data_IF_498312219575
#
_entry.id   IF_498312219575
#
_cell.length_a   1.000
_cell.length_b   1.000
_cell.length_c   1.000
_cell.angle_alpha   90.00
_cell.angle_beta   90.00
_cell.angle_gamma   90.00
#
_symmetry.space_group_name_H-M   'P 1'
#
loop_
_entity.id
_entity.type
_entity.pdbx_description
1 polymer ?
#
# COMPACT_ATOMS: atom_id res chain seq x y z
N UNK A 1 -21.30 -1.58 -6.10
CA UNK A 1 -20.39 -1.34 -6.59
C UNK A 1 -20.00 -0.82 -4.94
N UNK A 2 -18.60 -1.58 -4.22
CA UNK A 2 -17.96 -0.59 -3.19
C UNK A 2 -16.80 0.19 -3.71
N UNK A 3 -17.10 1.06 -3.09
CA UNK A 3 -16.09 2.50 -2.95
C UNK A 3 -15.22 2.39 -2.22
N UNK A 4 -13.93 2.43 -2.38
CA UNK A 4 -13.08 3.18 -1.40
C UNK A 4 -11.68 4.22 -2.05
N UNK A 5 -11.69 5.08 -0.72
CA UNK A 5 -10.80 6.26 -1.30
C UNK A 5 -9.45 5.97 0.01
N UNK A 6 -8.43 6.57 -0.78
CA UNK A 6 -7.29 6.51 -0.05
C UNK A 6 -6.72 8.27 -0.27
N UNK A 7 -6.24 9.05 0.47
CA UNK A 7 -6.07 10.60 0.45
C UNK A 7 -4.22 10.82 0.81
N UNK A 8 -3.40 11.34 0.29
CA UNK A 8 -1.93 11.30 0.47
C UNK A 8 -2.33 12.57 1.41
N UNK A 9 -2.97 13.61 1.00
CA UNK A 9 -3.52 14.73 1.60
C UNK A 9 -3.56 14.60 3.05
N UNK A 10 -4.11 13.04 3.50
CA UNK A 10 -4.71 12.84 4.80
C UNK A 10 -3.84 11.79 5.47
N UNK A 11 -2.92 12.23 5.97
CA UNK A 11 -2.11 11.54 6.58
C UNK A 11 -1.78 11.73 8.51
N UNK A 12 -1.23 10.86 8.95
CA UNK A 12 -0.70 10.80 10.68
C UNK A 12 0.28 12.06 10.44
N UNK A 13 0.08 12.83 11.68
CA UNK A 13 1.18 14.29 11.72
C UNK A 13 2.39 13.32 11.60
N UNK A 14 2.70 12.24 11.87
CA UNK A 14 3.97 11.57 10.80
C UNK A 14 4.44 11.09 9.91
N UNK A 15 3.21 11.01 9.20
CA UNK A 15 3.19 10.92 7.60
C UNK A 15 3.19 9.31 7.54
N UNK A 16 3.51 8.28 8.63
CA UNK A 16 3.68 6.97 8.65
C UNK A 16 2.30 6.38 8.41
N UNK A 17 1.21 7.04 8.70
CA UNK A 17 -0.29 6.39 7.99
C UNK A 17 -1.31 6.86 7.35
N UNK A 18 -1.70 6.22 6.23
CA UNK A 18 -2.43 7.01 5.64
C UNK A 18 -3.72 6.02 6.05
N UNK A 19 -4.98 6.59 5.60
CA UNK A 19 -6.48 6.36 5.69
C UNK A 19 -7.00 5.70 4.70
N UNK A 20 -7.38 4.80 4.45
CA UNK A 20 -8.19 3.55 3.32
C UNK A 20 -9.76 3.86 3.95
N UNK A 21 -10.74 4.74 3.36
CA UNK A 21 -12.05 5.12 3.43
C UNK A 21 -12.83 4.41 2.79
N UNK A 22 -13.48 3.25 3.58
CA UNK A 22 -14.42 2.25 2.41
C UNK A 22 -16.09 2.63 2.53
N UNK A 23 -16.55 3.25 2.07
CA UNK A 23 -18.08 3.68 1.76
C UNK A 23 -19.06 2.78 2.44
N UNK A 24 -19.43 2.92 3.81
CA UNK A 24 -20.41 2.23 4.16
C UNK A 24 -19.99 1.00 4.81
N UNK A 25 -18.33 0.88 4.95
CA UNK A 25 -17.72 -0.44 5.71
C UNK A 25 -16.93 0.44 6.61
N UNK A 26 -16.12 1.44 6.44
CA UNK A 26 -15.36 2.51 7.75
C UNK A 26 -14.05 2.45 7.16
N UNK A 27 -12.94 2.94 7.94
CA UNK A 27 -12.17 3.30 7.47
C UNK A 27 -10.81 2.89 8.09
N UNK A 28 -9.91 2.60 7.40
CA UNK A 28 -8.79 1.67 7.80
C UNK A 28 -7.72 2.57 7.55
N UNK A 29 -6.61 1.97 8.82
CA UNK A 29 -5.17 2.39 8.92
C UNK A 29 -4.42 1.62 7.80
N UNK A 30 -3.84 2.66 7.15
CA UNK A 30 -2.84 1.41 5.86
C UNK A 30 -1.61 2.51 5.42
N UNK A 31 -0.70 1.71 4.87
CA UNK A 31 0.60 2.61 4.64
C UNK A 31 1.00 2.06 3.02
N UNK A 32 1.83 2.91 2.43
CA UNK A 32 2.28 1.97 0.66
C UNK A 32 3.85 2.63 1.06
N UNK A 33 4.43 1.79 0.34
CA UNK A 33 6.17 1.84 0.46
C UNK A 33 6.38 1.32 2.00
N UNK A 34 7.98 1.62 1.46
CA UNK A 34 9.13 1.12 2.80
C UNK A 34 10.22 1.95 2.86
N UNK A 35 10.37 2.20 4.16
CA UNK A 35 11.19 3.01 4.65
C UNK A 35 11.23 4.43 4.21
N UNK A 36 11.83 5.27 3.67
CA UNK A 36 11.92 6.51 3.43
C UNK A 36 10.37 7.09 2.22
N UNK A 37 10.50 5.87 1.95
CA UNK A 37 9.12 6.01 1.07
C UNK A 37 7.69 6.05 1.12
N UNK A 38 7.74 5.84 2.79
CA UNK A 38 6.12 5.50 2.89
C UNK A 38 5.71 6.57 2.65
N UNK A 39 4.41 6.58 2.47
CA UNK A 39 3.32 7.34 1.83
C UNK A 39 3.45 8.45 0.94
N UNK A 40 4.89 8.58 0.40
CA UNK A 40 5.18 9.30 -0.37
C UNK A 40 4.81 9.48 -1.86
N UNK A 41 3.77 10.17 -2.06
CA UNK A 41 3.69 10.18 -3.90
C UNK A 41 4.52 10.65 -4.90
N UNK A 42 5.32 11.36 -4.39
CA UNK A 42 6.40 12.19 -4.94
C UNK A 42 7.46 11.08 -5.22
N UNK A 43 7.72 10.31 -4.52
CA UNK A 43 8.57 8.74 -5.23
C UNK A 43 7.94 7.64 -5.82
N UNK A 44 6.73 8.04 -5.90
CA UNK A 44 5.94 6.82 -6.88
C UNK A 44 6.91 6.57 -7.85
N UNK A 45 7.49 6.94 -8.69
CA UNK A 45 8.58 6.19 -9.74
C UNK A 45 10.06 5.54 -9.47
N UNK A 46 10.10 5.46 -7.89
CA UNK A 46 10.95 4.74 -7.52
C UNK A 46 10.75 3.21 -7.08
N UNK A 47 11.73 2.31 -7.11
CA UNK A 47 11.45 0.53 -7.01
C UNK A 47 10.78 0.74 -4.89
N UNK A 48 9.59 0.14 -4.93
CA UNK A 48 9.11 0.05 -3.11
C UNK A 48 8.57 0.89 -3.00
N UNK A 49 8.41 2.05 -3.31
CA UNK A 49 7.61 3.73 -3.20
C UNK A 49 5.97 2.95 -2.57
N UNK A 50 5.47 4.18 -2.39
CA UNK A 50 3.94 4.60 -2.32
C UNK A 50 3.33 3.78 -3.34
N UNK A 51 2.43 3.42 -3.40
CA UNK A 51 1.22 3.24 -4.96
C UNK A 51 1.38 4.50 -4.98
N UNK A 52 1.54 4.19 -7.10
CA UNK A 52 0.75 5.87 -7.47
C UNK A 52 -0.71 6.28 -7.27
N UNK A 53 -0.25 7.61 -7.37
CA UNK A 53 -1.87 7.57 -7.56
C UNK A 53 -2.64 7.67 -8.88
N UNK A 54 -4.32 7.19 -8.70
CA UNK A 54 -4.57 6.95 -9.49
C UNK A 54 -6.18 5.88 -8.98
N UNK A 55 -6.76 5.08 -10.35
CA UNK A 55 -8.24 4.54 -9.56
C UNK A 55 -7.57 3.01 -9.68
N UNK A 56 -7.54 2.15 -9.04
CA UNK A 56 -7.46 0.76 -9.05
C UNK A 56 -8.94 -0.01 -8.76
N UNK A 57 -8.85 -1.32 -9.07
CA UNK A 57 -9.58 -2.58 -8.85
C UNK A 57 -9.50 -3.90 -8.42
N UNK A 58 -9.83 -3.64 -7.19
CA UNK A 58 -9.77 -4.71 -6.55
C UNK A 58 -10.02 -6.49 -6.94
N UNK A 59 -9.27 -6.86 -7.19
CA UNK A 59 -9.73 -8.26 -7.51
C UNK A 59 -9.39 -9.53 -7.23
N UNK A 60 -9.61 -10.74 -7.16
CA UNK A 60 -9.35 -12.17 -7.58
C UNK A 60 -7.81 -11.61 -7.56
N UNK A 61 -6.49 -12.55 -6.91
CA UNK A 61 -5.42 -12.62 -6.87
C UNK A 61 -5.22 -13.25 -8.43
N UNK A 62 -4.62 -13.29 -9.84
CA UNK A 62 -5.08 -13.98 -11.05
C UNK A 62 -4.59 -15.69 -10.38
N UNK A 63 -4.90 -16.37 -10.36
CA UNK A 63 -4.12 -17.76 -10.19
C UNK A 63 -3.47 -17.56 -11.72
N UNK A 64 -1.95 -16.96 -11.41
CA UNK A 64 -1.12 -17.44 -12.48
C UNK A 64 -0.94 -19.24 -12.58
N UNK A 65 -0.32 -19.70 -13.65
CA UNK A 65 -0.27 -20.79 -14.40
C UNK A 65 0.25 -21.37 -12.73
N UNK A 66 0.62 -23.25 -12.84
CA UNK A 66 0.71 -23.89 -11.55
C UNK A 66 2.55 -23.45 -11.01
N UNK A 67 3.58 -23.18 -11.93
CA UNK A 67 4.42 -22.64 -12.00
C UNK A 67 4.41 -21.28 -10.68
N UNK A 68 3.71 -20.47 -10.76
CA UNK A 68 3.86 -18.84 -10.21
C UNK A 68 3.03 -18.91 -9.31
N UNK A 69 2.45 -20.09 -8.84
CA UNK A 69 1.77 -20.38 -7.39
C UNK A 69 2.70 -21.23 -6.70
N UNK A 70 3.87 -22.17 -7.78
CA UNK A 70 4.92 -23.18 -6.82
C UNK A 70 6.26 -21.91 -6.23
N UNK A 71 6.21 -20.77 -6.62
CA UNK A 71 7.08 -19.84 -6.69
C UNK A 71 6.72 -19.18 -6.02
N UNK A 72 5.15 -18.66 -5.52
CA UNK A 72 5.19 -17.66 -4.96
C UNK A 72 5.06 -18.73 -3.53
N UNK A 73 4.76 -20.15 -3.66
CA UNK A 73 4.93 -20.86 -2.00
C UNK A 73 6.44 -20.79 -1.37
N UNK A 74 7.39 -20.39 -2.78
CA UNK A 74 8.58 -20.63 -2.07
C UNK A 74 9.01 -19.26 -2.11
N UNK A 75 8.81 -18.31 -2.25
CA UNK A 75 9.06 -16.61 -1.59
C UNK A 75 8.31 -16.44 -0.33
N UNK A 76 7.03 -17.17 -0.20
CA UNK A 76 6.41 -17.69 1.13
C UNK A 76 7.03 -18.33 2.39
N UNK A 77 7.91 -19.06 2.06
CA UNK A 77 8.59 -20.16 2.99
C UNK A 77 9.79 -18.96 3.21
N UNK A 78 10.62 -18.06 2.31
CA UNK A 78 11.64 -17.93 2.06
C UNK A 78 11.94 -16.58 2.94
N UNK A 79 11.12 -15.59 3.19
CA UNK A 79 10.33 -14.48 3.58
C UNK A 79 9.56 -14.49 4.92
N UNK A 80 9.45 -15.83 5.70
CA UNK A 80 8.91 -15.42 6.94
C UNK A 80 7.56 -14.54 7.12
N UNK A 81 7.03 -14.49 6.56
CA UNK A 81 5.66 -14.27 6.33
C UNK A 81 4.28 -15.03 6.52
N UNK A 82 4.14 -14.91 8.15
CA UNK A 82 3.23 -16.01 8.81
C UNK A 82 1.70 -15.58 8.19
N UNK A 83 1.88 -14.86 7.26
CA UNK A 83 -0.05 -14.77 6.30
C UNK A 83 -0.05 -15.45 4.89
N UNK A 84 -1.08 -15.74 5.26
CA UNK A 84 -1.35 -16.59 3.69
C UNK A 84 -1.73 -15.59 2.74
N UNK A 85 -0.83 -15.42 2.41
CA UNK A 85 -0.61 -14.52 0.53
C UNK A 85 -1.74 -14.67 -0.28
N UNK A 86 -2.29 -15.96 -0.08
CA UNK A 86 -3.67 -16.68 -0.96
C UNK A 86 -4.49 -15.60 -0.69
N UNK A 87 -5.00 -14.75 0.41
CA UNK A 87 -6.09 -13.91 0.66
C UNK A 87 -6.12 -12.88 0.09
N UNK A 88 -4.69 -12.07 -0.81
CA UNK A 88 -4.48 -11.03 -0.64
C UNK A 88 -5.19 -10.53 -2.23
N UNK A 89 -5.61 -9.44 -2.26
CA UNK A 89 -6.07 -8.72 -3.48
C UNK A 89 -5.29 -8.38 -4.39
N UNK A 90 -5.38 -8.40 -5.47
CA UNK A 90 -4.95 -7.86 -6.84
C UNK A 90 -5.50 -6.45 -6.17
N UNK A 91 -4.24 -5.21 -6.95
CA UNK A 91 -4.83 -4.07 -7.67
C UNK A 91 -4.37 -3.97 -8.85
N UNK A 92 -5.50 -3.57 -9.98
CA UNK A 92 -5.36 -3.25 -11.48
C UNK A 92 -5.78 -1.76 -11.53
N UNK A 93 -4.82 -1.52 -12.19
CA UNK A 93 -5.12 0.38 -12.52
C UNK A 93 -5.98 0.03 -13.72
N UNK A 94 -7.23 1.27 -13.30
CA UNK A 94 -8.01 1.57 -14.46
C UNK A 94 -7.35 1.93 -15.73
N UNK A 95 -5.84 2.85 -15.97
CA UNK A 95 -5.15 3.27 -17.03
C UNK A 95 -5.07 1.46 -18.03
N UNK A 96 -4.66 0.78 -16.91
CA UNK A 96 -3.78 -0.22 -17.83
C UNK A 96 -4.17 -1.43 -17.76
N UNK A 97 -5.83 -1.50 -17.15
CA UNK A 97 -6.34 -2.62 -16.85
C UNK A 97 -5.00 -4.13 -16.41
N UNK A 98 -4.68 -3.43 -15.80
CA UNK A 98 -3.42 -4.61 -15.10
C UNK A 98 -2.72 -4.21 -13.76
N UNK A 99 -2.24 -4.95 -13.09
CA UNK A 99 -1.68 -4.88 -12.12
C UNK A 99 -0.04 -4.33 -12.10
N UNK A 100 0.62 -3.46 -13.36
CA UNK A 100 1.49 -2.58 -13.93
C UNK A 100 1.12 -1.04 -14.55
N UNK A 101 2.18 -0.46 -14.18
CA UNK A 101 1.99 0.55 -14.51
C UNK A 101 3.33 1.74 -14.67
N UNK A 102 3.28 2.42 -15.80
CA UNK A 102 4.67 2.76 -15.74
C UNK A 102 4.29 4.37 -15.35
N UNK A 103 5.54 4.77 -14.96
CA UNK A 103 5.78 5.83 -13.82
C UNK A 103 6.86 6.47 -14.17
N UNK A 104 6.56 7.53 -14.67
CA UNK A 104 8.05 8.18 -15.14
C UNK A 104 8.87 7.38 -15.46
N UNK A 105 8.99 6.83 -16.63
CA UNK A 105 9.40 5.62 -17.22
C UNK A 105 10.12 4.27 -16.28
N UNK A 106 9.76 4.67 -14.91
CA UNK A 106 9.44 3.23 -14.36
C UNK A 106 8.59 2.36 -14.69
N UNK A 107 8.38 1.08 -14.85
CA UNK A 107 7.38 0.12 -14.37
C UNK A 107 7.28 -0.73 -13.39
N UNK A 108 6.40 -0.27 -12.47
CA UNK A 108 5.79 -0.56 -11.67
C UNK A 108 4.93 -1.61 -11.35
N UNK A 109 5.06 -3.11 -10.93
CA UNK A 109 3.93 -3.67 -10.85
C UNK A 109 3.96 -4.63 -9.61
N UNK A 110 2.69 -5.35 -9.57
CA UNK A 110 2.22 -6.23 -8.55
C UNK A 110 1.87 -5.79 -7.58
N UNK A 111 0.98 -4.50 -7.40
CA UNK A 111 0.42 -4.13 -6.57
C UNK A 111 -0.79 -4.69 -5.62
N UNK A 112 -0.95 -4.99 -4.71
CA UNK A 112 -1.54 -5.69 -4.11
C UNK A 112 -2.49 -5.20 -2.58
N UNK A 113 -3.69 -5.60 -2.08
CA UNK A 113 -4.66 -4.91 -0.90
C UNK A 113 -4.62 -6.30 -0.02
N UNK A 114 -3.52 -6.32 1.19
CA UNK A 114 -3.18 -6.97 2.29
C UNK A 114 -3.11 -6.54 3.49
N UNK A 115 -2.78 -7.25 4.00
CA UNK A 115 -1.97 -6.94 6.00
C UNK A 115 -0.67 -6.67 6.07
N UNK A 116 -0.39 -6.05 7.18
CA UNK A 116 0.67 -6.36 7.80
C UNK A 116 1.20 -8.39 8.05
N UNK A 117 1.71 -8.75 8.57
CA UNK A 117 1.69 -9.75 9.53
C UNK A 117 1.42 -9.33 10.85
N UNK A 118 0.46 -10.45 11.33
CA UNK A 118 -0.17 -10.40 13.24
C UNK A 118 0.44 -9.86 14.20
N UNK A 119 1.77 -9.43 13.99
CA UNK A 119 3.15 -9.15 14.92
C UNK A 119 3.55 -7.95 14.42
N UNK A 120 2.60 -7.39 13.81
CA UNK A 120 2.73 -6.20 12.56
C UNK A 120 4.12 -5.77 11.93
N UNK A 121 4.52 -7.19 12.03
CA UNK A 121 5.56 -6.78 10.82
C UNK A 121 5.66 -7.15 9.49
N UNK A 122 6.44 -6.94 8.29
CA UNK A 122 6.04 -6.94 6.82
C UNK A 122 6.14 -5.41 6.04
N UNK A 123 6.51 -5.93 5.10
CA UNK A 123 6.58 -4.67 4.19
C UNK A 123 5.39 -4.34 2.73
N UNK A 124 5.79 -3.14 2.41
CA UNK A 124 4.68 -3.12 1.34
C UNK A 124 5.45 -2.11 0.07
N UNK A 125 5.53 -3.19 -0.88
CA UNK A 125 6.43 -2.53 -2.07
C UNK A 125 5.75 -1.78 -2.75
N UNK A 126 4.70 -0.87 -2.20
CA UNK A 126 3.97 -0.06 -3.29
C UNK A 126 2.62 -0.51 -3.30
N UNK A 127 1.54 -1.76 -2.61
CA UNK A 127 0.72 -2.25 -2.07
C UNK A 127 0.18 -1.24 -1.27
N UNK A 128 -1.54 -1.49 -0.79
CA UNK A 128 -1.63 -0.61 -0.02
C UNK A 128 -1.99 -1.90 1.07
N UNK A 129 -1.58 -1.47 2.40
CA UNK A 129 -1.12 -2.62 3.32
C UNK A 129 -1.82 -1.94 4.30
N UNK A 130 -2.63 -2.68 4.74
CA UNK A 130 -3.39 -2.41 6.15
C UNK A 130 -2.69 -2.46 7.22
N UNK A 131 -2.60 -1.88 8.37
CA UNK A 131 -1.89 -2.22 9.94
C UNK A 131 -2.06 -3.22 10.64
N UNK A 132 -3.51 -3.41 10.50
CA UNK A 132 -3.83 -4.40 11.38
C UNK A 132 -4.64 -5.73 10.61
N UNK A 133 -4.03 -6.68 10.97
CA UNK A 133 -4.64 -8.24 9.99
C UNK A 133 -5.86 -8.43 10.23
N UNK A 134 -6.56 -8.01 11.53
CA UNK A 134 -8.00 -8.20 11.91
C UNK A 134 -8.87 -7.40 11.29
N UNK A 135 -8.37 -5.89 10.48
CA UNK A 135 -9.04 -5.25 10.04
C UNK A 135 -8.80 -5.01 8.23
N UNK A 136 -7.80 -6.22 7.28
CA UNK A 136 -8.07 -6.69 6.40
C UNK A 136 -8.69 -7.99 6.14
N UNK A 137 -8.53 -9.01 7.44
CA UNK A 137 -9.80 -10.06 7.69
C UNK A 137 -11.34 -9.15 7.85
N UNK A 138 -11.54 -7.99 7.79
CA UNK A 138 -13.01 -7.62 8.53
C UNK A 138 -13.53 -6.80 6.71
N UNK A 139 -12.47 -6.12 6.12
CA UNK A 139 -12.77 -5.73 4.76
C UNK A 139 -12.88 -7.00 4.02
N UNK A 140 -12.17 -7.71 3.94
CA UNK A 140 -11.91 -9.01 3.10
C UNK A 140 -13.39 -9.84 2.87
N UNK A 141 -13.57 -10.28 4.73
CA UNK A 141 -15.20 -10.28 4.44
C UNK A 141 -16.40 -9.67 4.03
N UNK A 142 -16.31 -8.71 3.62
CA UNK A 142 -17.46 -7.79 3.63
C UNK A 142 -17.11 -7.53 2.05
N UNK A 143 -15.87 -7.86 1.40
CA UNK A 143 -15.71 -7.26 -0.18
C UNK A 143 -16.50 -8.76 -0.59
N UNK A 144 -15.95 -9.67 -0.43
CA UNK A 144 -16.57 -11.20 -0.54
C UNK A 144 -17.86 -11.45 -1.16
N UNK A 145 -18.40 -11.29 0.46
CA UNK A 145 -19.94 -11.05 0.62
C UNK A 145 -20.91 -10.50 0.03
N UNK A 146 -19.84 -8.88 -0.40
CA UNK A 146 -21.06 -8.48 -1.86
C UNK A 146 -20.90 -8.86 -3.20
N UNK A 147 -20.39 -9.87 -3.35
CA UNK A 147 -19.66 -10.13 -4.80
C UNK A 147 -19.00 -9.28 -5.82
N UNK A 148 -19.10 -9.85 -6.80
CA UNK A 148 -18.12 -8.49 -8.36
C UNK A 148 -19.14 -8.08 -8.72
N UNK A 149 -18.34 -6.69 -9.90
CA UNK A 149 -19.15 -6.10 -10.14
C UNK A 149 -18.14 -6.04 -11.90
N UNK A 150 -18.34 -6.02 -13.04
CA UNK A 150 -18.02 -5.63 -13.99
C UNK A 150 -17.16 -4.59 -13.95
N UNK A 151 -15.45 -4.32 -14.27
CA UNK A 151 -14.85 -3.17 -14.72
C UNK A 151 -15.26 -2.71 -15.85
N UNK A 152 -15.53 -1.64 -16.47
CA UNK A 152 -15.50 -0.75 -17.25
C UNK A 152 -14.66 -0.76 -18.54
N UNK A 153 -14.71 -0.87 -19.46
CA UNK A 153 -13.25 -1.52 -20.53
C UNK A 153 -12.60 -2.53 -19.95
N UNK A 154 -13.01 -3.11 -18.99
CA UNK A 154 -12.21 -4.37 -18.41
C UNK A 154 -11.88 -5.77 -19.11
N UNK A 155 -12.96 -5.53 -20.25
CA UNK A 155 -13.04 -6.92 -21.03
C UNK A 155 -12.88 -8.29 -20.52
N UNK A 156 -14.26 -8.29 -19.38
CA UNK A 156 -14.34 -9.54 -18.58
C UNK A 156 -14.20 -9.48 -17.08
N UNK A 157 -13.02 -8.69 -16.72
CA UNK A 157 -12.54 -8.36 -15.84
C UNK A 157 -13.65 -8.25 -14.58
N UNK A 158 -13.46 -8.64 -13.50
CA UNK A 158 -14.48 -8.52 -12.18
C UNK A 158 -13.31 -8.03 -11.10
N UNK A 159 -14.33 -6.91 -10.47
CA UNK A 159 -14.05 -6.36 -9.03
C UNK A 159 -14.66 -6.79 -7.82
N UNK A 160 -14.38 -6.28 -6.76
CA UNK A 160 -15.10 -6.40 -5.30
C UNK A 160 -15.10 -4.85 -5.04
N UNK A 161 -14.32 -4.02 -5.37
CA UNK A 161 -14.05 -2.54 -5.30
C UNK A 161 -13.41 -2.08 -6.04
N UNK A 162 -13.89 -0.79 -5.84
CA UNK A 162 -13.01 0.61 -6.64
C UNK A 162 -12.01 1.18 -5.59
N UNK A 163 -10.84 1.65 -5.73
CA UNK A 163 -9.98 2.28 -4.50
C UNK A 163 -9.86 3.52 -5.75
N UNK A 164 -9.74 4.81 -5.03
CA UNK A 164 -9.70 6.06 -5.55
C UNK A 164 -8.05 6.69 -4.44
N UNK A 165 -6.54 6.43 -5.23
CA UNK A 165 -5.49 6.80 -4.64
C UNK A 165 -5.54 8.23 -5.49
N UNK A 166 -5.96 9.43 -4.23
CA UNK A 166 -5.25 10.68 -4.57
C UNK A 166 -4.41 11.50 -3.70
N UNK A 167 -3.57 12.53 -4.66
CA UNK A 167 -2.88 13.53 -4.42
C UNK A 167 -2.60 13.95 -5.45
N UNK A 168 -1.40 14.60 -5.54
CA UNK A 168 -0.37 15.79 -6.66
C UNK A 168 0.79 15.52 -6.98
N UNK A 169 1.18 14.42 -7.63
CA UNK A 169 3.17 13.76 -7.11
C UNK A 169 3.34 14.97 -7.95
N UNK A 170 5.06 15.21 -7.51
CA UNK A 170 5.93 15.95 -7.94
C UNK A 170 7.18 15.32 -7.68
N UNK A 171 7.70 14.33 -8.55
CA UNK A 171 8.97 13.29 -8.99
C UNK A 171 10.05 14.01 -8.49
N UNK A 172 9.95 15.59 -8.89
CA UNK A 172 11.02 16.36 -8.64
C UNK A 172 11.15 16.44 -6.76
N UNK A 173 10.75 16.16 -6.49
CA UNK A 173 10.11 16.84 -4.70
C UNK A 173 10.93 15.61 -3.91
N UNK A 174 11.16 14.33 -4.51
CA UNK A 174 10.93 13.11 -3.66
C UNK A 174 12.25 13.21 -3.04
N UNK A 175 13.38 13.41 -3.28
CA UNK A 175 14.81 13.37 -2.92
C UNK A 175 14.72 14.36 -1.87
N UNK A 176 14.65 15.81 -2.12
CA UNK A 176 14.48 16.90 -1.74
C UNK A 176 13.57 16.92 0.28
N UNK A 177 12.93 16.15 0.03
CA UNK A 177 11.89 15.83 1.41
C UNK A 177 12.11 14.98 1.99
N UNK A 178 12.94 13.66 1.52
CA UNK A 178 13.69 13.05 2.36
C UNK A 178 14.20 13.28 3.25
N UNK A 179 15.65 14.24 1.91
CA UNK A 179 16.49 14.56 2.98
C UNK A 179 16.00 16.05 4.04
N UNK A 180 15.13 16.41 4.31
CA UNK A 180 14.33 17.26 4.88
C UNK A 180 13.86 16.43 6.27
N UNK A 181 13.25 15.43 5.71
CA UNK A 181 12.80 14.40 6.67
C UNK A 181 13.53 14.16 7.91
N UNK A 182 15.21 13.20 7.15
CA UNK A 182 16.37 12.46 7.86
C UNK A 182 16.65 13.93 8.56
N UNK A 183 16.91 15.03 8.01
CA UNK A 183 17.48 15.91 9.10
C UNK A 183 16.57 16.50 9.85
N UNK A 184 15.12 16.87 10.16
CA UNK A 184 14.45 16.66 10.96
C UNK A 184 14.50 15.34 11.84
N UNK A 185 14.79 14.23 11.73
CA UNK A 185 14.60 13.03 12.64
C UNK A 185 15.97 13.08 13.36
N UNK A 186 17.56 13.55 12.41
CA UNK A 186 18.22 13.60 13.37
C UNK A 186 18.53 15.01 14.39
N UNK A 187 17.89 15.85 14.74
CA UNK A 187 17.77 16.52 14.77
C UNK A 187 16.40 16.75 15.99
N UNK A 188 15.66 15.83 16.01
CA UNK A 188 14.72 15.55 16.85
C UNK A 188 15.39 14.55 18.16
N UNK A 189 16.11 13.44 17.44
CA UNK A 189 17.00 12.36 18.24
C UNK A 189 18.50 12.65 19.24
N UNK A 190 18.90 13.93 18.70
CA UNK A 190 19.94 14.61 19.17
C UNK A 190 19.28 15.43 20.38
N UNK A 191 17.95 16.41 20.09
CA UNK A 191 17.47 16.69 21.10
C UNK A 191 17.33 15.77 22.21
N UNK A 192 16.49 14.96 22.23
CA UNK A 192 16.08 13.70 23.23
C UNK A 192 17.32 13.07 23.82
N UNK A 193 18.29 12.74 22.86
CA UNK A 193 19.54 12.35 23.75
C UNK A 193 20.37 13.37 24.15
N UNK A 194 20.37 14.88 24.64
CA UNK A 194 20.48 16.22 24.73
C UNK A 194 19.10 15.92 26.15
N UNK A 195 18.47 15.91 25.86
CA UNK A 195 17.42 15.66 27.41
C UNK A 195 17.91 14.85 28.17
N UNK A 196 18.37 13.31 27.89
CA UNK A 196 18.20 12.15 28.95
C UNK A 196 20.24 12.43 29.56
N UNK A 197 20.67 13.13 29.12
CA UNK A 197 22.20 13.31 29.68
C UNK A 197 22.01 14.26 30.23
N UNK A 198 20.69 15.85 30.21
CA UNK A 198 20.71 16.47 31.12
C UNK A 198 19.96 15.73 32.43
N UNK A 199 18.94 14.81 32.48
CA UNK A 199 17.73 13.95 33.40
C UNK A 199 18.82 13.67 33.64
N UNK A 200 19.98 12.82 33.70
CA UNK A 200 21.22 12.19 34.40
C UNK A 200 21.81 12.42 35.10
N UNK A 201 21.86 13.68 35.41
CA UNK A 201 22.76 14.94 36.36
C UNK A 201 21.91 15.34 37.34
#
# INVERSE_FOLDING_TARGET
MQICMMDYSNLSADGKTAYLKCYGIGTFEVLSGIDRYINNPDCADHEKAAIPVGTYWVTDRPAGSLYNRARAEAIDVWHHYRNHHSDWFTLFSDKTKKDSLNVNGLNRTGFRLHPLNSDGTGVSWGCITLRRYSDFQHLRRLLLSRGTFPVPGGNGLMAYARIDVRGTPDFSQCEKEIKEKDDVDKRRAQQALKKRTESAE
#
